data_IF_620538308542
#
_entry.id   IF_620538308542
#
_cell.length_a   1.000
_cell.length_b   1.000
_cell.length_c   1.000
_cell.angle_alpha   90.00
_cell.angle_beta   90.00
_cell.angle_gamma   90.00
#
_symmetry.space_group_name_H-M   'P 1'
#
loop_
_entity.id
_entity.type
_entity.pdbx_description
1 polymer ?
#
# COMPACT_ATOMS: atom_id res chain seq x y z
N UNK A 1 32.60 43.95 -3.40
CA UNK A 1 32.89 43.08 -4.11
C UNK A 1 32.32 41.39 -3.80
N UNK A 2 31.55 41.54 -5.13
CA UNK A 2 30.74 39.72 -5.02
C UNK A 2 31.75 38.99 -5.50
N UNK A 3 31.85 37.55 -4.44
CA UNK A 3 32.89 36.67 -5.28
C UNK A 3 32.00 35.77 -6.18
N UNK A 4 33.05 35.33 -6.87
CA UNK A 4 32.61 34.18 -7.58
C UNK A 4 31.58 32.94 -7.04
N UNK A 5 31.93 32.42 -5.23
CA UNK A 5 31.38 31.72 -4.84
C UNK A 5 29.65 32.21 -4.05
N UNK A 6 29.65 33.66 -4.04
CA UNK A 6 28.41 33.91 -3.62
C UNK A 6 27.49 34.33 -5.12
N UNK A 7 28.24 34.62 -5.90
CA UNK A 7 27.29 35.05 -7.43
C UNK A 7 27.00 33.27 -7.42
N UNK A 8 27.64 32.05 -7.28
CA UNK A 8 27.17 30.80 -7.45
C UNK A 8 25.81 30.01 -6.90
N UNK A 9 26.12 30.27 -5.45
CA UNK A 9 25.27 29.71 -4.59
C UNK A 9 24.15 30.93 -4.19
N UNK A 10 23.99 32.28 -5.14
CA UNK A 10 22.71 33.26 -5.57
C UNK A 10 22.22 32.53 -6.51
N UNK A 11 23.21 32.08 -8.09
CA UNK A 11 22.28 31.27 -8.80
C UNK A 11 21.51 29.86 -8.63
N UNK A 12 22.50 29.04 -7.98
CA UNK A 12 21.66 28.02 -7.15
C UNK A 12 20.46 28.53 -6.55
N UNK A 13 20.46 29.18 -5.72
CA UNK A 13 19.00 29.42 -4.77
C UNK A 13 17.88 29.91 -5.48
N UNK A 14 18.24 30.90 -6.74
CA UNK A 14 17.21 31.03 -8.02
C UNK A 14 16.94 30.28 -8.75
N UNK A 15 17.50 29.42 -9.03
CA UNK A 15 17.44 27.77 -10.08
C UNK A 15 16.43 27.06 -9.35
N UNK A 16 16.88 26.94 -8.15
CA UNK A 16 16.33 26.19 -6.89
C UNK A 16 14.57 26.35 -7.02
N UNK A 17 13.95 27.76 -6.57
CA UNK A 17 13.06 28.15 -6.32
C UNK A 17 11.74 27.75 -6.86
N UNK A 18 11.71 27.30 -8.20
CA UNK A 18 10.57 27.14 -8.53
C UNK A 18 10.18 25.32 -8.79
N UNK A 19 11.11 24.88 -7.86
CA UNK A 19 11.23 23.29 -7.38
C UNK A 19 10.86 23.29 -5.93
N UNK A 20 11.23 24.10 -4.94
CA UNK A 20 10.60 24.36 -3.75
C UNK A 20 9.27 25.00 -3.70
N UNK A 21 9.20 25.94 -4.70
CA UNK A 21 7.67 26.39 -5.04
C UNK A 21 6.29 25.37 -4.81
N UNK A 22 7.06 24.47 -5.93
CA UNK A 22 6.48 22.86 -6.09
C UNK A 22 6.20 22.40 -5.49
N UNK A 23 7.00 21.66 -4.50
CA UNK A 23 6.69 20.91 -3.43
C UNK A 23 6.46 21.49 -2.45
N UNK A 24 6.15 22.32 -1.70
CA UNK A 24 5.84 23.30 -1.13
C UNK A 24 4.23 23.52 -1.49
N UNK A 25 3.90 23.77 -2.38
CA UNK A 25 2.40 23.44 -3.26
C UNK A 25 2.17 22.19 -3.82
N UNK A 26 2.72 20.89 -3.02
CA UNK A 26 2.17 19.63 -3.20
C UNK A 26 0.72 19.65 -2.15
N UNK A 27 -0.28 19.87 -2.92
CA UNK A 27 -1.43 19.51 -1.95
C UNK A 27 -1.49 17.98 -1.80
N UNK A 28 -1.50 18.04 -0.53
CA UNK A 28 -1.84 16.60 -0.22
C UNK A 28 -3.31 16.63 -0.65
N UNK A 29 -3.75 15.42 -1.64
CA UNK A 29 -5.16 15.38 -2.10
C UNK A 29 -6.14 14.78 -0.71
N UNK A 30 -6.70 15.67 -0.04
CA UNK A 30 -8.31 15.11 1.05
C UNK A 30 -8.51 13.85 0.72
N UNK A 31 -7.79 13.11 1.57
CA UNK A 31 -8.64 11.50 1.88
C UNK A 31 -10.06 11.73 1.62
N UNK A 32 -10.84 11.35 1.03
CA UNK A 32 -11.94 11.32 0.37
C UNK A 32 -12.81 10.73 1.51
N UNK A 33 -12.40 11.14 3.07
CA UNK A 33 -13.54 10.74 3.44
C UNK A 33 -14.76 10.96 3.66
N UNK A 34 -15.26 9.61 3.19
CA UNK A 34 -16.89 9.29 2.58
C UNK A 34 -17.61 9.67 3.74
N UNK A 35 -18.69 10.58 3.96
CA UNK A 35 -19.26 10.83 5.23
C UNK A 35 -20.61 9.54 4.67
N UNK A 36 -20.61 8.61 4.93
CA UNK A 36 -21.70 8.21 4.68
C UNK A 36 -22.31 7.84 6.21
N UNK A 37 -23.82 7.59 6.43
CA UNK A 37 -24.11 7.51 7.44
C UNK A 37 -23.57 6.13 8.61
N UNK A 38 -23.63 6.05 9.56
CA UNK A 38 -23.34 4.75 10.17
C UNK A 38 -24.20 3.52 9.80
N UNK A 39 -24.31 2.62 9.09
CA UNK A 39 -24.92 0.99 9.10
C UNK A 39 -24.00 0.18 10.71
N UNK A 40 -25.22 -0.26 10.93
CA UNK A 40 -24.77 -1.41 12.10
C UNK A 40 -25.31 -2.68 11.21
N UNK A 41 -23.57 -3.42 11.58
CA UNK A 41 -23.19 -4.44 11.17
C UNK A 41 -23.34 -5.69 11.39
N UNK A 42 -23.47 -5.53 12.99
CA UNK A 42 -23.39 -6.82 13.92
C UNK A 42 -24.22 -8.10 13.83
N UNK A 43 -25.57 -7.83 13.32
CA UNK A 43 -26.19 -8.79 12.59
C UNK A 43 -25.67 -9.76 11.64
N UNK A 44 -24.65 -9.28 10.95
CA UNK A 44 -23.82 -9.96 9.49
C UNK A 44 -23.23 -11.29 10.10
N UNK A 45 -23.28 -12.44 9.68
CA UNK A 45 -22.27 -13.45 9.66
C UNK A 45 -20.75 -13.18 9.77
N UNK A 46 -20.40 -13.33 10.17
CA UNK A 46 -18.75 -13.63 10.37
C UNK A 46 -18.12 -15.08 9.76
N UNK A 47 -17.42 -15.11 8.69
CA UNK A 47 -16.78 -16.15 8.33
C UNK A 47 -15.57 -15.47 8.53
N UNK A 48 -14.20 -16.61 8.59
CA UNK A 48 -12.67 -16.07 9.23
C UNK A 48 -11.93 -17.15 8.12
N UNK A 49 -11.27 -16.86 7.09
CA UNK A 49 -10.73 -17.72 6.26
C UNK A 49 -9.21 -17.73 6.55
N UNK A 50 -8.54 -18.78 5.90
CA UNK A 50 -7.13 -19.13 6.10
C UNK A 50 -6.28 -19.26 4.94
N UNK A 51 -5.47 -18.12 4.84
CA UNK A 51 -4.74 -17.83 3.60
C UNK A 51 -4.19 -19.00 3.04
N UNK A 52 -3.79 -18.85 1.93
CA UNK A 52 -2.75 -19.74 1.39
C UNK A 52 -1.87 -18.74 0.66
N UNK A 53 -0.35 -19.32 0.75
CA UNK A 53 0.51 -18.56 -0.70
C UNK A 53 -0.07 -19.00 -2.24
N UNK A 54 0.53 -17.72 -2.76
CA UNK A 54 0.51 -17.82 -4.50
C UNK A 54 1.34 -18.52 -5.11
N UNK A 55 0.79 -19.45 -6.45
CA UNK A 55 -0.30 -19.09 -7.26
C UNK A 55 -1.92 -19.87 -6.57
N UNK A 56 -1.37 -20.17 -5.37
CA UNK A 56 -3.32 -20.60 -5.02
C UNK A 56 -3.43 -19.78 -4.60
N UNK A 57 -5.61 -20.30 -4.34
CA UNK A 57 -6.43 -19.38 -3.87
C UNK A 57 -7.08 -20.14 -2.43
N UNK A 58 -6.94 -19.84 -1.66
CA UNK A 58 -7.64 -19.81 -0.39
C UNK A 58 -8.59 -21.07 -0.70
N UNK A 59 -9.85 -21.71 0.59
CA UNK A 59 -10.90 -22.01 -0.45
C UNK A 59 -12.08 -21.42 -0.26
N UNK A 60 -13.28 -21.57 -1.36
CA UNK A 60 -14.52 -20.49 -1.53
C UNK A 60 -15.17 -21.14 -2.76
N UNK A 61 -16.36 -20.60 -2.71
CA UNK A 61 -17.15 -21.28 -4.07
C UNK A 61 -17.83 -20.44 -5.28
N UNK A 62 -17.56 -20.35 -6.05
CA UNK A 62 -17.91 -19.29 -7.57
C UNK A 62 -19.05 -18.61 -6.98
N UNK A 63 -20.04 -19.15 -6.62
CA UNK A 63 -21.71 -18.77 -6.00
C UNK A 63 -21.51 -18.88 -4.99
N UNK A 64 -22.14 -17.38 -4.30
CA UNK A 64 -22.21 -17.26 -2.97
C UNK A 64 -23.34 -18.07 -2.51
N UNK A 65 -22.82 -18.99 -1.47
CA UNK A 65 -24.02 -20.08 -0.26
C UNK A 65 -24.63 -19.31 0.18
N UNK A 66 -24.14 -18.47 0.75
CA UNK A 66 -25.67 -17.60 1.75
C UNK A 66 -25.53 -15.85 1.38
N UNK A 67 -26.29 -15.04 2.24
CA UNK A 67 -26.46 -13.83 2.07
C UNK A 67 -25.12 -13.25 2.46
N UNK A 68 -24.87 -11.85 2.52
CA UNK A 68 -23.82 -11.13 2.97
C UNK A 68 -23.17 -11.13 4.31
N UNK A 69 -22.20 -11.81 4.24
CA UNK A 69 -20.82 -12.12 5.10
C UNK A 69 -19.62 -10.76 5.89
N UNK A 70 -19.34 -11.00 6.63
CA UNK A 70 -17.98 -10.34 7.13
C UNK A 70 -16.98 -10.87 6.74
N UNK A 71 -16.37 -10.84 6.21
CA UNK A 71 -15.07 -11.64 5.58
C UNK A 71 -13.88 -11.44 6.47
N UNK A 72 -13.16 -12.03 7.46
CA UNK A 72 -11.96 -11.68 7.93
C UNK A 72 -10.91 -12.68 8.03
N UNK A 73 -9.75 -11.76 7.23
CA UNK A 73 -8.98 -11.86 7.14
C UNK A 73 -7.59 -11.70 8.08
N UNK A 74 -6.09 -12.49 8.16
CA UNK A 74 -4.59 -11.86 8.92
C UNK A 74 -3.90 -12.21 8.22
N UNK A 75 -2.72 -10.94 7.66
CA UNK A 75 -1.84 -11.46 7.23
C UNK A 75 -1.08 -10.78 8.16
N UNK A 76 0.34 -11.45 8.27
CA UNK A 76 1.53 -10.65 9.14
C UNK A 76 2.56 -10.24 8.44
N UNK A 77 2.72 -8.71 8.24
CA UNK A 77 4.13 -8.24 7.69
C UNK A 77 5.14 -8.83 7.86
N UNK A 78 6.10 -9.35 6.69
CA UNK A 78 7.41 -10.23 7.23
C UNK A 78 8.62 -8.79 5.98
N UNK A 79 9.34 -8.54 6.77
CA UNK A 79 10.15 -7.48 5.67
C UNK A 79 11.47 -9.11 6.08
N UNK A 80 12.28 -9.33 4.63
CA UNK A 80 13.08 -10.27 4.97
C UNK A 80 13.75 -10.09 3.15
N UNK A 81 14.62 -10.64 3.42
CA UNK A 81 15.81 -10.47 1.95
C UNK A 81 15.60 -12.15 0.84
N UNK A 82 15.59 -11.62 -0.33
CA UNK A 82 14.78 -12.82 -1.08
C UNK A 82 16.05 -12.47 -2.35
N UNK A 83 16.60 -13.30 -3.09
CA UNK A 83 17.10 -13.37 -4.29
C UNK A 83 15.91 -13.77 -5.56
N UNK A 84 16.26 -12.52 -6.13
CA UNK A 84 15.27 -12.70 -7.52
C UNK A 84 16.07 -13.33 -8.60
N UNK A 85 17.04 -13.20 -8.86
CA UNK A 85 18.00 -13.63 -9.85
C UNK A 85 19.49 -13.75 -9.15
N UNK A 86 20.13 -14.52 -10.17
CA UNK A 86 21.41 -14.81 -9.65
C UNK A 86 22.23 -13.33 -9.46
N UNK A 87 22.62 -13.76 -7.89
CA UNK A 87 23.26 -12.40 -7.30
C UNK A 87 22.69 -11.37 -7.26
N UNK A 88 21.07 -11.27 -7.28
CA UNK A 88 20.34 -10.20 -7.40
C UNK A 88 19.29 -10.14 -5.94
N UNK A 89 19.81 -9.19 -4.88
CA UNK A 89 18.99 -9.80 -3.92
C UNK A 89 17.85 -8.20 -3.51
N UNK A 90 16.81 -8.63 -3.14
CA UNK A 90 16.03 -7.34 -2.71
C UNK A 90 15.28 -7.68 -0.89
N UNK A 91 15.72 -6.40 -0.44
CA UNK A 91 14.56 -6.41 1.03
C UNK A 91 13.56 -6.50 0.74
N UNK A 92 12.95 -7.14 1.04
CA UNK A 92 11.12 -7.34 0.34
C UNK A 92 10.57 -7.28 1.99
N UNK A 93 9.44 -6.53 1.59
CA UNK A 93 8.48 -6.30 2.18
C UNK A 93 7.02 -6.78 1.96
N UNK A 94 6.91 -7.96 2.99
CA UNK A 94 5.49 -8.82 2.40
C UNK A 94 4.45 -9.07 3.31
N UNK A 95 3.53 -9.60 2.94
CA UNK A 95 2.05 -9.81 3.14
C UNK A 95 1.93 -11.86 3.65
N UNK A 96 2.23 -12.07 4.59
CA UNK A 96 2.13 -13.06 5.02
C UNK A 96 3.31 -14.07 4.25
N UNK A 97 4.55 -13.22 4.42
CA UNK A 97 5.80 -14.09 3.89
C UNK A 97 5.99 -14.41 2.18
N UNK A 98 4.63 -13.91 1.47
CA UNK A 98 5.42 -14.34 -0.15
C UNK A 98 4.57 -13.14 -0.90
N UNK A 99 5.90 -13.00 -2.20
CA UNK A 99 5.19 -11.63 -3.07
C UNK A 99 4.96 -12.27 -4.61
N UNK A 100 3.54 -11.93 -5.01
CA UNK A 100 2.82 -11.30 -4.23
C UNK A 100 2.32 -12.00 -2.78
N UNK A 101 1.88 -10.89 -2.01
CA UNK A 101 0.92 -11.59 -0.84
C UNK A 101 -0.41 -12.21 -1.45
N UNK A 102 -1.02 -13.38 -0.27
CA UNK A 102 -2.10 -13.90 -0.80
C UNK A 102 -3.54 -13.51 -1.19
N UNK A 103 -4.09 -14.07 -2.11
CA UNK A 103 -5.48 -13.50 -3.16
C UNK A 103 -6.73 -13.80 -2.01
N UNK A 104 -7.52 -12.81 -1.71
CA UNK A 104 -8.42 -12.48 -1.02
C UNK A 104 -9.78 -12.74 -2.06
N UNK A 105 -10.52 -13.51 -1.76
CA UNK A 105 -11.93 -13.68 -2.25
C UNK A 105 -12.90 -13.61 -1.87
N UNK A 106 -14.16 -12.92 -2.07
CA UNK A 106 -14.87 -12.42 -1.13
C UNK A 106 -16.81 -12.47 -1.23
N UNK A 107 -16.82 -12.75 -2.96
CA UNK A 107 -18.20 -12.64 -3.90
C UNK A 107 -19.12 -13.67 -2.82
#
# INVERSE_FOLDING_TARGET
MLTRRAALMGAAAIASAPLVIRAAAAEEAPAQVATAAKVDLSALPRVKHKLVAPPFAHDHAQVAASGPVINEFEMVIEEKEVQIDEDAWMQAMTFNGSIPGPLMVVH
#
